data_IF_003590290822
#
_entry.id   IF_003590290822
#
_cell.length_a   1.000
_cell.length_b   1.000
_cell.length_c   1.000
_cell.angle_alpha   90.00
_cell.angle_beta   90.00
_cell.angle_gamma   90.00
#
_symmetry.space_group_name_H-M   'P 1'
#
loop_
_entity.id
_entity.type
_entity.pdbx_description
1 polymer ?
#
# COMPACT_ATOMS: atom_id res chain seq x y z
N UNK A 1 31.14 -25.18 29.18
CA UNK A 1 31.64 -23.71 28.02
C UNK A 1 30.87 -23.68 26.91
N UNK A 2 30.41 -22.62 26.54
CA UNK A 2 29.57 -22.13 25.21
C UNK A 2 30.67 -22.04 23.86
N UNK A 3 30.62 -22.71 23.15
CA UNK A 3 31.24 -22.29 22.48
C UNK A 3 30.46 -21.19 21.15
N UNK A 4 31.02 -20.12 20.48
CA UNK A 4 30.31 -18.92 19.33
C UNK A 4 30.99 -19.02 18.45
N UNK A 5 30.39 -19.09 17.40
CA UNK A 5 30.78 -19.20 15.85
C UNK A 5 29.84 -17.93 15.60
N UNK A 6 31.36 -16.59 14.68
CA UNK A 6 30.53 -15.68 14.51
C UNK A 6 30.72 -15.80 12.78
N UNK A 7 29.23 -15.12 12.56
CA UNK A 7 28.66 -15.12 10.92
C UNK A 7 28.81 -16.72 10.70
N UNK A 8 28.29 -17.82 11.01
CA UNK A 8 28.30 -18.78 10.14
C UNK A 8 27.66 -18.89 8.30
N UNK A 9 27.92 -19.65 7.71
CA UNK A 9 27.51 -19.82 6.50
C UNK A 9 25.83 -20.71 6.56
N UNK A 10 24.98 -20.35 6.25
CA UNK A 10 23.80 -21.07 5.95
C UNK A 10 23.77 -23.15 5.87
N UNK A 11 24.98 -23.12 5.24
CA UNK A 11 25.26 -24.51 5.35
C UNK A 11 25.76 -25.19 6.90
N UNK A 12 26.64 -24.07 7.27
CA UNK A 12 27.35 -24.51 8.58
C UNK A 12 26.55 -24.50 9.44
N UNK A 13 25.39 -23.20 9.36
CA UNK A 13 24.34 -23.67 10.80
C UNK A 13 23.66 -24.68 10.42
N UNK A 14 22.98 -25.18 9.21
CA UNK A 14 21.97 -26.36 9.03
C UNK A 14 22.93 -27.48 9.64
N UNK A 15 24.34 -27.80 9.66
CA UNK A 15 25.17 -29.15 9.79
C UNK A 15 24.92 -29.07 11.57
N UNK A 16 24.87 -27.43 12.00
CA UNK A 16 25.69 -28.04 13.62
C UNK A 16 24.26 -27.94 13.69
N UNK A 17 22.92 -27.48 13.48
CA UNK A 17 21.26 -27.41 13.71
C UNK A 17 20.85 -29.12 13.53
N UNK A 18 21.49 -29.80 12.43
CA UNK A 18 21.43 -31.26 12.78
C UNK A 18 21.76 -32.25 13.90
N UNK A 19 23.47 -31.90 14.19
CA UNK A 19 23.57 -32.02 15.53
C UNK A 19 23.22 -31.76 16.63
N UNK A 20 22.83 -30.56 17.28
CA UNK A 20 22.40 -30.04 18.33
C UNK A 20 21.05 -29.20 18.38
N UNK A 21 19.85 -29.73 17.59
CA UNK A 21 18.71 -29.05 17.58
C UNK A 21 17.78 -28.26 18.68
N UNK A 22 18.34 -28.42 19.89
CA UNK A 22 17.68 -28.44 21.01
C UNK A 22 18.54 -27.17 21.79
N UNK A 23 19.75 -27.27 21.55
CA UNK A 23 21.07 -26.33 22.17
C UNK A 23 21.15 -25.21 21.15
N UNK A 24 21.74 -25.10 19.94
CA UNK A 24 21.74 -24.27 19.15
C UNK A 24 21.15 -23.21 18.61
N UNK A 25 21.78 -21.84 19.20
CA UNK A 25 20.43 -20.93 18.52
C UNK A 25 21.42 -19.47 17.76
N UNK A 26 20.99 -19.68 16.41
CA UNK A 26 21.55 -18.44 15.97
C UNK A 26 20.71 -17.38 15.60
N UNK A 27 21.66 -16.22 16.44
CA UNK A 27 20.83 -14.80 16.61
C UNK A 27 21.13 -13.92 15.35
N UNK A 28 20.23 -13.30 15.00
CA UNK A 28 20.22 -12.54 13.73
C UNK A 28 20.78 -10.98 14.19
N UNK A 29 21.37 -11.03 13.21
CA UNK A 29 21.88 -9.45 13.13
C UNK A 29 21.05 -8.14 12.89
N UNK A 30 20.07 -8.37 12.44
CA UNK A 30 19.19 -7.68 12.31
C UNK A 30 17.94 -8.41 12.32
N UNK A 31 17.16 -8.05 13.27
CA UNK A 31 15.78 -8.59 13.75
C UNK A 31 14.46 -8.08 13.23
N UNK A 32 14.71 -6.77 11.86
CA UNK A 32 13.72 -6.46 10.74
C UNK A 32 14.31 -6.99 9.48
N UNK A 33 13.28 -7.40 8.56
CA UNK A 33 13.41 -7.48 7.37
C UNK A 33 12.39 -7.48 6.69
N UNK A 34 12.40 -6.52 5.63
CA UNK A 34 11.55 -6.39 4.60
C UNK A 34 10.86 -7.26 3.51
N UNK A 35 9.66 -7.52 3.68
CA UNK A 35 9.04 -8.42 3.26
C UNK A 35 8.93 -8.38 1.77
N UNK A 36 9.57 -7.37 1.27
CA UNK A 36 10.08 -7.41 -0.64
C UNK A 36 11.67 -8.19 -0.33
N UNK A 37 12.10 -8.64 0.53
CA UNK A 37 13.48 -9.04 0.62
C UNK A 37 13.43 -10.55 0.26
N UNK A 38 12.41 -11.27 0.40
CA UNK A 38 12.32 -12.43 0.26
C UNK A 38 10.71 -12.92 -0.64
N UNK A 39 9.86 -11.90 -0.56
CA UNK A 39 8.87 -12.36 -1.43
C UNK A 39 8.84 -11.65 -2.99
N UNK A 40 9.22 -12.24 -3.46
CA UNK A 40 10.19 -12.45 -5.23
C UNK A 40 8.77 -12.33 -6.34
N UNK A 41 7.47 -12.77 -5.74
CA UNK A 41 6.76 -13.63 -6.89
C UNK A 41 5.40 -12.03 -6.39
N UNK A 42 5.57 -11.54 -5.68
CA UNK A 42 3.63 -10.82 -5.56
C UNK A 42 3.51 -10.40 -7.29
N UNK A 43 2.20 -10.84 -7.54
CA UNK A 43 1.68 -10.51 -8.66
C UNK A 43 0.47 -9.94 -8.27
N UNK A 44 -0.31 -9.18 -7.65
CA UNK A 44 -0.93 -8.11 -7.24
C UNK A 44 -1.94 -8.19 -8.54
N UNK A 45 -3.24 -8.61 -8.72
CA UNK A 45 -4.51 -7.84 -10.07
C UNK A 45 -4.81 -6.05 -9.18
N UNK A 46 -4.37 -5.18 -9.46
CA UNK A 46 -4.53 -4.24 -9.45
C UNK A 46 -6.49 -3.46 -9.40
N UNK A 47 -6.89 -2.72 -9.41
CA UNK A 47 -7.66 -2.21 -10.01
C UNK A 47 -7.78 -1.21 -11.11
N UNK A 48 -8.48 -1.43 -12.01
CA UNK A 48 -8.46 -1.49 -13.36
C UNK A 48 -8.11 0.65 -13.90
N UNK A 49 -8.66 1.01 -12.55
CA UNK A 49 -8.17 2.48 -12.74
C UNK A 49 -6.82 3.08 -12.37
N UNK A 50 -6.01 1.79 -11.59
CA UNK A 50 -4.71 2.04 -11.46
C UNK A 50 -3.62 1.44 -12.46
N UNK A 51 -4.63 1.00 -13.17
CA UNK A 51 -3.49 1.01 -14.82
C UNK A 51 -3.99 1.63 -16.04
N UNK A 52 -4.75 2.55 -15.06
CA UNK A 52 -5.43 3.19 -16.77
C UNK A 52 -4.45 4.17 -17.04
N UNK A 53 -4.37 5.37 -17.84
CA UNK A 53 -3.63 6.90 -18.20
C UNK A 53 -4.52 7.34 -17.17
N UNK A 54 -5.67 7.18 -16.10
CA UNK A 54 -6.22 8.27 -15.31
C UNK A 54 -4.99 8.25 -13.93
N UNK A 55 -4.48 7.45 -13.77
CA UNK A 55 -3.45 8.28 -13.20
C UNK A 55 -2.02 8.63 -13.41
N UNK A 56 -1.70 8.57 -14.74
CA UNK A 56 -1.03 9.32 -15.08
C UNK A 56 -0.13 10.95 -15.46
N UNK A 57 0.80 10.98 -14.81
CA UNK A 57 1.15 12.66 -14.73
C UNK A 57 0.37 13.45 -16.14
N UNK A 58 0.53 12.81 -17.27
CA UNK A 58 -0.09 13.65 -18.56
C UNK A 58 -1.31 13.58 -18.35
N UNK A 59 -1.95 12.45 -17.76
CA UNK A 59 -3.31 13.10 -17.91
C UNK A 59 -4.04 14.09 -17.06
N UNK A 60 -3.49 14.22 -15.84
CA UNK A 60 -3.56 15.20 -14.89
C UNK A 60 -3.33 16.89 -15.83
N UNK A 61 -1.87 16.48 -16.23
CA UNK A 61 -1.65 17.78 -16.70
C UNK A 61 -2.62 18.56 -17.97
N UNK A 62 -3.24 17.51 -19.02
CA UNK A 62 -4.00 17.46 -19.69
C UNK A 62 -5.66 18.92 -19.46
N UNK A 63 -6.29 17.62 -17.92
CA UNK A 63 -6.92 18.67 -17.29
C UNK A 63 -6.87 19.42 -16.41
N UNK A 64 -5.19 19.70 -16.49
CA UNK A 64 -5.12 21.32 -16.01
C UNK A 64 -5.42 22.29 -16.84
N UNK A 65 -4.75 22.23 -18.36
CA UNK A 65 -5.20 22.85 -19.25
C UNK A 65 -6.29 23.18 -19.57
N UNK A 66 -7.39 21.80 -19.74
CA UNK A 66 -8.44 21.98 -20.07
C UNK A 66 -9.74 23.14 -19.09
N UNK A 67 -8.74 22.69 -17.56
CA UNK A 67 -9.55 23.30 -16.57
C UNK A 67 -9.32 24.83 -16.70
N UNK A 68 -8.08 25.48 -17.02
CA UNK A 68 -7.62 26.78 -17.02
C UNK A 68 -8.08 27.39 -17.84
N UNK A 69 -8.59 26.93 -19.42
CA UNK A 69 -9.58 27.23 -20.45
C UNK A 69 -10.86 27.28 -20.00
N UNK A 70 -11.58 26.32 -19.34
CA UNK A 70 -12.88 26.29 -18.83
C UNK A 70 -13.41 27.59 -17.46
N UNK A 71 -12.21 27.55 -16.69
CA UNK A 71 -12.37 28.42 -15.88
C UNK A 71 -12.15 30.09 -15.94
N UNK A 72 -11.91 30.17 -17.34
CA UNK A 72 -12.25 31.78 -17.96
C UNK A 72 -13.25 32.05 -18.55
N UNK A 73 -14.43 30.89 -18.55
CA UNK A 73 -15.78 31.11 -18.84
C UNK A 73 -16.78 30.26 -17.84
N UNK A 74 -16.47 30.09 -16.90
CA UNK A 74 -16.90 29.57 -15.74
C UNK A 74 -17.07 29.57 -14.75
N UNK A 75 -17.25 30.29 -13.54
CA UNK A 75 -17.32 30.64 -11.96
C UNK A 75 -16.92 29.80 -11.24
N UNK A 76 -16.17 29.96 -10.00
CA UNK A 76 -15.33 29.09 -9.03
C UNK A 76 -16.12 27.60 -8.72
N UNK A 77 -17.21 27.43 -9.15
CA UNK A 77 -18.35 25.86 -8.71
C UNK A 77 -18.44 24.64 -10.19
N UNK A 78 -17.19 25.00 -10.89
CA UNK A 78 -17.07 23.88 -11.70
C UNK A 78 -16.48 23.01 -11.35
N UNK A 79 -16.82 21.58 -11.31
CA UNK A 79 -15.74 20.39 -10.59
C UNK A 79 -15.00 20.05 -11.68
N UNK A 80 -14.82 20.55 -12.95
CA UNK A 80 -13.57 20.43 -13.97
C UNK A 80 -12.48 21.33 -13.65
N UNK A 81 -12.90 22.24 -12.66
CA UNK A 81 -11.40 22.71 -12.22
C UNK A 81 -11.14 21.66 -11.16
N UNK A 82 -11.76 21.11 -10.61
CA UNK A 82 -10.93 20.30 -9.44
C UNK A 82 -10.93 18.73 -9.75
N UNK A 83 -11.16 18.60 -10.93
CA UNK A 83 -10.95 16.89 -11.18
C UNK A 83 -9.47 16.43 -11.90
N UNK A 84 -8.12 17.44 -11.70
CA UNK A 84 -7.18 16.93 -11.95
C UNK A 84 -6.78 16.25 -10.39
N UNK A 85 -6.93 17.32 -9.65
CA UNK A 85 -6.54 16.77 -8.14
C UNK A 85 -7.69 15.60 -7.77
N UNK A 86 -8.61 15.24 -7.84
CA UNK A 86 -9.47 13.72 -7.85
C UNK A 86 -8.59 12.87 -8.57
N UNK A 87 -7.86 12.94 -9.80
CA UNK A 87 -7.13 12.13 -10.25
C UNK A 87 -5.62 11.50 -9.70
N UNK A 88 -5.21 13.10 -9.09
CA UNK A 88 -4.21 12.74 -8.06
C UNK A 88 -4.26 11.72 -6.44
N UNK A 89 -5.72 12.68 -5.88
CA UNK A 89 -5.79 11.48 -5.09
C UNK A 89 -6.42 10.28 -5.33
N UNK A 90 -6.89 9.51 -6.58
CA UNK A 90 -6.56 8.50 -6.67
C UNK A 90 -5.08 7.49 -7.22
N UNK A 91 -4.26 8.83 -8.05
CA UNK A 91 -2.90 8.30 -7.89
C UNK A 91 -2.25 7.58 -6.69
N UNK A 92 -2.46 8.31 -5.60
CA UNK A 92 -1.95 8.48 -3.72
C UNK A 92 -2.38 7.18 -3.80
N UNK A 93 -4.07 6.93 -3.79
CA UNK A 93 -4.79 6.04 -3.26
C UNK A 93 -3.88 4.40 -4.04
N UNK A 94 -3.80 4.40 -5.12
CA UNK A 94 -2.97 3.57 -5.77
C UNK A 94 -1.46 2.81 -5.52
N UNK A 95 -0.59 4.07 -5.27
CA UNK A 95 0.40 3.88 -4.80
C UNK A 95 0.31 3.27 -3.25
N UNK A 96 -0.40 3.91 -2.44
CA UNK A 96 -0.43 3.16 -0.94
C UNK A 96 -0.78 2.02 -0.45
N UNK A 97 -1.79 0.94 -1.92
CA UNK A 97 -1.60 -0.37 -2.42
C UNK A 97 -0.94 -0.85 -2.44
N UNK A 98 0.22 -0.47 -3.23
CA UNK A 98 1.51 -0.96 -3.61
C UNK A 98 2.61 -1.08 -2.62
N UNK A 99 2.80 -0.05 -1.86
CA UNK A 99 3.72 0.36 -0.67
C UNK A 99 3.21 -0.59 0.18
N UNK A 100 2.03 -0.85 1.06
CA UNK A 100 1.66 -1.04 1.89
C UNK A 100 2.56 -2.35 2.66
N UNK A 101 2.35 -3.57 1.72
CA UNK A 101 3.03 -5.03 2.27
C UNK A 101 4.52 -5.07 1.79
N UNK A 102 5.04 -4.21 1.07
CA UNK A 102 6.67 -4.53 0.47
C UNK A 102 7.33 -3.90 1.65
N UNK A 103 6.80 -3.01 2.47
CA UNK A 103 7.17 -1.99 3.65
C UNK A 103 7.12 -2.85 4.79
N UNK A 104 5.86 -3.69 5.32
CA UNK A 104 6.00 -4.51 6.05
C UNK A 104 7.31 -5.36 6.72
N UNK A 105 7.53 -5.49 8.05
CA UNK A 105 9.07 -5.36 8.71
C UNK A 105 8.87 -7.16 8.78
N UNK A 106 9.00 -8.20 8.78
CA UNK A 106 8.94 -9.31 9.34
C UNK A 106 9.94 -9.49 10.70
N UNK A 107 9.59 -9.95 11.59
CA UNK A 107 10.00 -9.73 13.01
C UNK A 107 10.84 -11.41 13.54
N UNK A 108 12.28 -11.18 13.27
CA UNK A 108 12.93 -12.16 14.18
C UNK A 108 14.13 -12.29 14.79
N UNK A 109 14.58 -12.09 16.16
CA UNK A 109 15.22 -12.20 17.03
C UNK A 109 16.65 -14.00 16.59
N UNK A 110 16.50 -14.72 16.01
CA UNK A 110 17.11 -15.80 15.39
C UNK A 110 16.78 -16.21 14.37
N UNK A 111 17.33 -17.20 13.64
CA UNK A 111 17.30 -17.76 12.60
C UNK A 111 16.21 -19.23 12.95
N UNK A 112 14.58 -18.86 11.89
CA UNK A 112 13.71 -19.67 11.74
C UNK A 112 13.91 -20.96 11.18
N UNK A 113 13.11 -21.97 11.81
CA UNK A 113 13.17 -23.33 10.47
C UNK A 113 12.51 -23.12 9.79
N UNK A 114 12.36 -24.00 8.49
CA UNK A 114 12.11 -23.91 7.30
C UNK A 114 9.99 -23.51 7.61
N UNK A 115 9.92 -24.51 8.26
CA UNK A 115 8.39 -24.73 8.97
C UNK A 115 8.14 -23.45 9.80
N UNK A 116 8.84 -23.23 10.60
CA UNK A 116 8.65 -21.49 11.40
C UNK A 116 8.54 -20.29 10.66
N UNK A 117 9.41 -20.12 9.29
CA UNK A 117 9.31 -19.27 8.90
C UNK A 117 7.81 -19.43 7.64
N UNK A 118 7.58 -20.70 6.98
CA UNK A 118 6.80 -20.74 6.31
C UNK A 118 5.43 -20.36 7.12
N UNK A 119 5.22 -20.58 8.21
CA UNK A 119 3.80 -20.73 9.27
C UNK A 119 3.99 -18.86 9.26
N UNK A 120 4.85 -18.57 9.87
CA UNK A 120 5.00 -16.90 10.32
C UNK A 120 4.08 -16.16 8.96
N UNK A 121 5.70 -16.46 7.97
CA UNK A 121 5.06 -15.95 6.56
C UNK A 121 3.56 -15.82 6.03
N UNK A 122 3.04 -17.12 6.10
CA UNK A 122 1.56 -17.52 5.76
C UNK A 122 0.95 -16.65 6.32
N UNK A 123 0.94 -16.36 7.65
CA UNK A 123 0.33 -15.86 8.81
C UNK A 123 0.64 -14.55 8.35
N UNK A 124 1.02 -13.90 8.10
CA UNK A 124 1.56 -12.33 8.19
C UNK A 124 0.68 -11.99 6.30
N UNK A 125 0.64 -12.70 5.93
CA UNK A 125 0.46 -12.63 4.43
C UNK A 125 -1.16 -12.92 4.57
N UNK A 126 -1.81 -13.77 5.50
CA UNK A 126 -3.14 -13.88 5.53
C UNK A 126 -3.77 -12.75 6.25
N UNK A 127 -3.25 -12.11 7.16
CA UNK A 127 -3.30 -10.73 8.15
C UNK A 127 -3.14 -9.67 7.18
N UNK A 128 -2.60 -9.41 6.02
CA UNK A 128 -2.54 -8.71 5.19
C UNK A 128 -3.55 -8.16 4.45
N UNK A 129 -3.88 -9.65 3.79
CA UNK A 129 -5.17 -10.15 3.22
C UNK A 129 -6.71 -9.74 3.49
N UNK A 130 -6.48 -10.32 4.77
CA UNK A 130 -7.67 -9.75 5.48
C UNK A 130 -7.93 -8.16 6.12
N UNK A 131 -6.90 -7.07 6.08
CA UNK A 131 -6.69 -5.99 6.75
C UNK A 131 -6.67 -5.06 5.64
N UNK A 132 -6.15 -5.13 4.71
CA UNK A 132 -6.21 -4.63 3.38
C UNK A 132 -7.40 -3.44 3.01
N UNK A 133 -8.05 -4.21 2.81
CA UNK A 133 -9.90 -3.61 2.40
C UNK A 133 -9.88 -2.56 3.48
N UNK A 134 -9.91 -3.15 4.68
CA UNK A 134 -10.38 -2.01 6.14
C UNK A 134 -9.25 -1.23 5.97
N UNK A 135 -8.42 -1.05 5.91
CA UNK A 135 -7.53 0.00 5.86
C UNK A 135 -7.43 0.60 5.06
N UNK A 136 -7.82 0.33 3.86
CA UNK A 136 -8.20 0.94 2.59
C UNK A 136 -9.65 2.03 3.13
N UNK A 137 -10.50 1.26 3.04
CA UNK A 137 -11.58 1.99 3.87
C UNK A 137 -11.30 3.32 5.00
N UNK A 138 -10.53 3.15 5.77
CA UNK A 138 -10.38 4.01 6.66
C UNK A 138 -9.51 4.76 6.17
N UNK A 139 -8.66 4.81 5.35
CA UNK A 139 -7.66 5.78 4.23
C UNK A 139 -8.66 6.70 4.05
N UNK A 140 -9.47 6.19 3.36
CA UNK A 140 -10.73 6.75 1.99
C UNK A 140 -11.43 7.49 2.80
N UNK A 141 -12.10 6.93 4.00
CA UNK A 141 -12.63 7.93 4.88
C UNK A 141 -12.22 9.49 5.27
N UNK A 142 -10.78 9.23 6.14
CA UNK A 142 -9.93 10.18 7.01
C UNK A 142 -9.96 11.29 5.67
N UNK A 143 -9.49 10.44 4.27
CA UNK A 143 -9.73 11.63 2.89
C UNK A 143 -10.92 12.24 2.77
N UNK A 144 -11.90 12.04 2.90
CA UNK A 144 -13.14 12.63 2.80
C UNK A 144 -13.50 13.44 3.86
N UNK A 145 -13.42 12.67 5.44
CA UNK A 145 -13.34 13.93 6.04
C UNK A 145 -12.73 15.33 6.29
N UNK A 146 -11.06 14.96 5.87
CA UNK A 146 -10.00 15.96 5.20
C UNK A 146 -10.52 16.88 4.22
N UNK A 147 -11.27 16.59 3.76
CA UNK A 147 -11.90 17.17 2.42
C UNK A 147 -12.57 18.16 2.94
N UNK A 148 -13.70 17.19 3.36
CA UNK A 148 -15.32 17.93 4.32
C UNK A 148 -14.85 18.99 4.84
N UNK A 149 -14.00 18.98 5.75
CA UNK A 149 -13.33 19.73 7.01
C UNK A 149 -12.42 20.81 6.87
N UNK A 150 -11.78 20.65 5.45
CA UNK A 150 -11.31 21.75 4.78
C UNK A 150 -11.65 22.27 3.61
N UNK A 151 -12.99 22.22 3.46
CA UNK A 151 -14.01 22.08 2.30
C UNK A 151 -13.14 22.43 1.24
N UNK A 152 -12.48 21.58 0.65
CA UNK A 152 -11.52 20.98 -0.69
C UNK A 152 -12.97 20.64 -0.98
N UNK A 153 -13.36 20.88 -2.19
CA UNK A 153 -14.41 20.98 -3.20
C UNK A 153 -14.24 19.62 -3.73
N UNK A 154 -14.80 18.56 -3.36
CA UNK A 154 -15.24 17.32 -4.72
C UNK A 154 -16.96 18.01 -4.68
N UNK A 155 -17.64 17.85 -5.28
CA UNK A 155 -18.85 18.20 -5.91
C UNK A 155 -19.70 17.93 -4.73
N UNK A 156 -20.27 18.92 -3.93
CA UNK A 156 -21.41 18.38 -2.84
C UNK A 156 -21.84 20.47 -2.38
N UNK A 157 -22.11 20.55 -3.74
CA UNK A 157 -23.48 21.39 -3.79
C UNK A 157 -24.49 20.94 -5.19
N UNK A 158 -25.37 20.05 -5.41
CA UNK A 158 -26.72 20.48 -4.88
C UNK A 158 -27.32 19.32 -4.21
N UNK A 159 -28.64 19.63 -3.62
CA UNK A 159 -29.76 18.68 -2.73
C UNK A 159 -29.96 17.74 -3.80
N UNK A 160 -30.31 16.67 -3.80
CA UNK A 160 -31.28 15.76 -4.04
C UNK A 160 -32.15 16.04 -4.91
N UNK A 161 -33.08 17.34 -5.11
CA UNK A 161 -34.14 18.03 -5.47
C UNK A 161 -34.07 18.58 -6.41
N UNK A 162 -33.36 18.70 -7.95
CA UNK A 162 -33.32 18.94 -9.03
C UNK A 162 -32.95 17.81 -10.31
N UNK A 163 -33.38 16.09 -10.15
CA UNK A 163 -33.16 15.55 -11.03
C UNK A 163 -34.99 15.53 -11.61
N UNK A 164 -35.30 16.34 -12.12
CA UNK A 164 -36.07 16.69 -12.99
C UNK A 164 -35.70 15.91 -14.24
N UNK A 165 -36.45 14.62 -14.62
CA UNK A 165 -36.61 14.11 -15.93
C UNK A 165 -36.89 14.64 -17.09
N UNK A 166 -35.84 14.87 -18.03
CA UNK A 166 -36.44 15.25 -19.63
C UNK A 166 -35.83 14.05 -20.24
N UNK A 167 -37.25 13.16 -20.44
CA UNK A 167 -37.23 12.82 -21.58
C UNK A 167 -37.63 13.71 -22.58
#
# INVERSE_FOLDING_TARGET
>A
MVSVIQSPSVFEYKELYAQYPLTIQCRCTHIAIKCQQFISQLQPTYHEICSSVFISSEWREVLRHIAQIISGYAFGEDYRNNIAFQFEVVSILCNLSLTSFEQTDFFTRQVLSPTEFQVQTDTLFNQFKNTIADDFMQTLELILLINEGNQLATCSSRSIDSIQYYF
#
